data_IF_281703060943
#
_entry.id   IF_281703060943
#
_cell.length_a   1.000
_cell.length_b   1.000
_cell.length_c   1.000
_cell.angle_alpha   90.00
_cell.angle_beta   90.00
_cell.angle_gamma   90.00
#
_symmetry.space_group_name_H-M   'P 1'
#
loop_
_entity.id
_entity.type
_entity.pdbx_description
1 polymer ?
#
# COMPACT_ATOMS: atom_id res chain seq x y z
N UNK A 1 10.01 5.47 -1.39
CA UNK A 1 10.06 4.40 -1.23
C UNK A 1 10.40 3.32 -2.09
N UNK A 2 11.66 2.63 -1.60
CA UNK A 2 11.82 1.36 -2.03
C UNK A 2 11.71 0.10 -1.52
N UNK A 3 10.99 -0.52 -1.90
CA UNK A 3 10.59 -2.06 -1.15
C UNK A 3 11.66 -2.97 -1.83
N UNK A 4 12.25 -3.49 -1.24
CA UNK A 4 13.68 -4.79 -1.37
C UNK A 4 12.56 -5.95 -1.13
N UNK A 5 12.89 -7.24 -1.56
CA UNK A 5 12.42 -8.50 -1.55
C UNK A 5 14.25 -9.49 -1.64
N UNK A 6 14.07 -10.00 -0.75
CA UNK A 6 15.18 -10.79 -0.38
C UNK A 6 14.70 -12.65 0.01
N UNK A 7 15.53 -13.50 -0.61
CA UNK A 7 14.82 -15.00 -0.30
C UNK A 7 15.63 -15.06 0.99
N UNK A 8 15.49 -15.28 1.73
CA UNK A 8 16.18 -15.59 3.14
C UNK A 8 16.49 -16.95 3.47
N UNK A 9 16.13 -17.92 3.18
CA UNK A 9 15.85 -19.26 3.30
C UNK A 9 14.75 -20.02 2.19
N UNK A 10 15.62 -21.32 1.86
CA UNK A 10 14.95 -22.06 1.38
C UNK A 10 14.65 -23.59 2.32
N UNK A 11 13.36 -23.90 2.15
CA UNK A 11 12.89 -25.12 3.35
C UNK A 11 12.29 -26.40 2.43
N UNK A 12 12.93 -27.27 2.93
CA UNK A 12 12.42 -28.87 2.76
C UNK A 12 10.80 -28.59 2.17
N UNK A 13 10.33 -29.50 0.84
CA UNK A 13 9.33 -29.41 0.03
C UNK A 13 9.00 -27.87 -0.60
N UNK A 14 10.05 -28.17 -1.57
CA UNK A 14 10.27 -26.53 -2.31
C UNK A 14 9.41 -24.90 -1.82
N UNK A 15 9.59 -25.57 -0.38
CA UNK A 15 8.79 -24.11 0.23
C UNK A 15 10.09 -22.62 0.57
N UNK A 16 9.64 -21.87 0.36
CA UNK A 16 10.95 -20.24 0.45
C UNK A 16 10.06 -19.10 1.05
N UNK A 17 10.94 -18.76 2.44
CA UNK A 17 11.02 -17.61 2.86
C UNK A 17 11.24 -16.41 2.36
N UNK A 18 10.26 -15.39 1.97
CA UNK A 18 10.81 -14.14 1.20
C UNK A 18 10.87 -13.44 2.53
N UNK A 19 11.39 -12.31 2.27
CA UNK A 19 11.84 -11.18 3.14
C UNK A 19 11.49 -10.13 2.62
N UNK A 20 10.75 -9.36 2.81
CA UNK A 20 10.34 -7.24 2.42
C UNK A 20 10.68 -6.83 3.26
N UNK A 21 11.42 -5.75 2.76
CA UNK A 21 12.43 -4.53 3.79
C UNK A 21 11.77 -3.40 2.99
N UNK A 22 11.59 -2.39 3.54
CA UNK A 22 11.15 -0.96 3.14
C UNK A 22 12.56 -0.35 3.30
N UNK A 23 13.01 0.32 2.53
CA UNK A 23 14.65 1.12 2.88
C UNK A 23 13.90 2.32 3.07
N UNK A 24 13.40 3.03 3.90
CA UNK A 24 13.01 4.06 4.21
C UNK A 24 12.90 4.37 5.69
N UNK A 25 12.27 3.58 6.33
CA UNK A 25 11.98 4.15 7.55
C UNK A 25 12.93 2.61 8.94
N UNK A 26 13.14 3.58 9.70
CA UNK A 26 13.96 2.48 10.78
C UNK A 26 13.25 2.04 11.89
N UNK A 27 11.86 2.01 11.59
CA UNK A 27 10.89 1.48 12.17
C UNK A 27 10.00 0.77 11.87
N UNK A 28 9.99 0.08 10.29
CA UNK A 28 9.37 -0.86 9.80
C UNK A 28 10.37 -2.49 10.20
N UNK A 29 9.60 -2.84 10.94
CA UNK A 29 10.32 -4.49 10.90
C UNK A 29 9.49 -5.01 9.44
N UNK A 30 10.85 -5.80 9.10
CA UNK A 30 10.87 -6.77 8.23
C UNK A 30 9.68 -7.70 7.89
N UNK A 31 9.04 -7.84 6.56
CA UNK A 31 7.74 -8.19 6.53
C UNK A 31 8.22 -10.20 6.24
N UNK A 32 7.87 -11.11 6.54
CA UNK A 32 7.86 -12.95 6.25
C UNK A 32 6.96 -13.26 5.54
N UNK A 33 7.22 -13.86 4.45
CA UNK A 33 6.51 -14.80 3.66
C UNK A 33 6.86 -16.08 3.26
N UNK A 34 6.24 -17.10 3.20
CA UNK A 34 5.89 -18.53 3.35
C UNK A 34 5.44 -18.44 2.02
N UNK A 35 6.28 -19.30 1.17
CA UNK A 35 5.56 -19.65 -0.21
C UNK A 35 6.54 -20.57 -1.33
N UNK A 36 5.78 -21.40 -2.07
CA UNK A 36 6.15 -22.16 -2.82
C UNK A 36 7.35 -21.37 -4.20
N UNK A 37 8.49 -22.51 -4.08
CA UNK A 37 9.88 -21.54 -4.72
C UNK A 37 9.61 -21.35 -6.25
N UNK A 38 8.63 -22.46 -6.83
CA UNK A 38 7.87 -22.22 -8.06
C UNK A 38 7.67 -20.94 -8.36
N UNK A 39 6.80 -20.32 -7.52
CA UNK A 39 6.26 -18.80 -7.32
C UNK A 39 6.97 -17.48 -6.79
N UNK A 40 7.70 -18.04 -6.71
CA UNK A 40 9.05 -16.51 -6.19
C UNK A 40 8.78 -15.56 -6.96
N UNK A 41 8.92 -15.74 -7.87
CA UNK A 41 9.81 -14.34 -9.18
C UNK A 41 8.29 -13.44 -9.49
N UNK A 42 7.46 -14.64 -9.51
CA UNK A 42 5.56 -14.14 -9.96
C UNK A 42 5.40 -13.23 -8.65
N UNK A 43 5.74 -13.75 -7.32
CA UNK A 43 4.97 -13.42 -6.12
C UNK A 43 5.26 -11.78 -5.71
N UNK A 44 7.02 -12.04 -5.97
CA UNK A 44 7.57 -10.77 -6.06
C UNK A 44 7.18 -9.49 -6.71
N UNK A 45 7.32 -10.08 -8.56
CA UNK A 45 6.89 -9.34 -9.19
C UNK A 45 5.29 -8.07 -8.90
N UNK A 46 4.30 -9.14 -8.70
CA UNK A 46 2.98 -8.78 -8.22
C UNK A 46 3.15 -8.17 -6.93
N UNK A 47 3.79 -8.47 -5.74
CA UNK A 47 3.90 -7.39 -5.17
C UNK A 47 4.68 -6.36 -5.24
N UNK A 48 5.70 -6.23 -6.04
CA UNK A 48 5.99 -4.96 -6.88
C UNK A 48 5.03 -3.92 -7.41
N UNK A 49 4.30 -4.41 -8.49
CA UNK A 49 3.21 -3.93 -8.90
C UNK A 49 2.07 -3.75 -8.14
N UNK A 50 1.84 -3.91 -7.28
CA UNK A 50 1.05 -3.70 -6.17
C UNK A 50 1.28 -2.68 -5.28
N UNK A 51 2.64 -2.32 -4.97
CA UNK A 51 3.24 -1.32 -4.61
C UNK A 51 2.83 0.27 -5.80
N UNK A 52 2.99 0.18 -6.85
CA UNK A 52 3.01 0.72 -8.14
C UNK A 52 1.64 0.87 -8.25
N UNK A 53 0.70 0.29 -8.22
CA UNK A 53 -0.60 0.52 -8.42
C UNK A 53 -1.24 1.16 -7.16
N UNK A 54 -0.80 1.25 -6.14
CA UNK A 54 -1.34 1.76 -4.90
C UNK A 54 -0.43 3.36 -4.81
N UNK A 55 0.59 3.71 -5.38
CA UNK A 55 1.11 5.03 -5.67
C UNK A 55 0.35 5.68 -6.84
N UNK A 56 0.39 5.14 -7.84
CA UNK A 56 -1.13 5.87 -8.88
C UNK A 56 -2.45 5.48 -8.54
N UNK A 57 -2.75 5.10 -7.18
CA UNK A 57 -4.00 4.95 -7.05
C UNK A 57 -4.33 6.18 -6.37
N UNK A 58 -3.07 6.36 -5.14
CA UNK A 58 -2.95 7.34 -4.32
C UNK A 58 -2.95 8.67 -5.22
N UNK A 59 -2.29 9.08 -6.22
CA UNK A 59 -1.90 10.08 -7.29
C UNK A 59 -3.57 10.67 -7.69
N UNK A 60 -3.81 9.38 -8.48
CA UNK A 60 -5.71 9.35 -8.65
C UNK A 60 -6.26 10.48 -7.94
N UNK A 61 -6.35 9.48 -6.56
CA UNK A 61 -6.96 10.20 -5.65
C UNK A 61 -7.15 11.96 -5.27
N UNK A 62 -5.51 11.82 -5.10
CA UNK A 62 -5.04 13.48 -4.43
C UNK A 62 -5.59 14.45 -6.14
N UNK A 63 -5.46 13.76 -7.44
CA UNK A 63 -6.30 14.79 -8.55
C UNK A 63 -7.99 14.70 -8.69
N UNK A 64 -8.49 13.93 -7.88
CA UNK A 64 -9.68 13.63 -7.77
C UNK A 64 -10.42 14.64 -6.76
N UNK A 65 -9.43 14.69 -5.59
CA UNK A 65 -9.54 15.81 -4.42
C UNK A 65 -9.46 17.04 -4.51
N UNK A 66 -8.71 17.44 -5.71
CA UNK A 66 -8.36 18.90 -5.85
C UNK A 66 -9.53 19.47 -7.04
N UNK A 67 -9.95 18.79 -7.95
CA UNK A 67 -10.85 18.65 -8.52
C UNK A 67 -11.98 19.18 -8.00
N UNK A 68 -12.56 17.90 -7.13
CA UNK A 68 -13.69 18.68 -6.29
C UNK A 68 -13.64 19.52 -5.44
N UNK A 69 -12.15 19.84 -5.21
CA UNK A 69 -12.56 21.44 -4.29
C UNK A 69 -12.10 22.28 -5.05
N UNK A 70 -11.78 22.55 -6.09
CA UNK A 70 -11.98 23.86 -7.22
C UNK A 70 -13.25 23.27 -7.46
N UNK A 71 -13.92 22.73 -8.00
CA UNK A 71 -15.65 22.43 -8.30
C UNK A 71 -16.63 23.18 -7.25
N UNK A 72 -16.31 22.94 -6.21
CA UNK A 72 -17.02 23.69 -4.78
C UNK A 72 -16.55 24.93 -5.06
N UNK A 73 -15.42 25.27 -4.84
CA UNK A 73 -15.04 26.94 -5.01
C UNK A 73 -15.58 27.41 -6.05
N UNK A 74 -15.75 26.72 -7.42
CA UNK A 74 -16.08 27.53 -8.68
C UNK A 74 -18.02 27.63 -8.43
N UNK A 75 -18.62 26.95 -7.59
CA UNK A 75 -19.98 26.93 -7.96
C UNK A 75 -21.02 27.29 -7.08
N UNK A 76 -20.72 27.57 -5.68
CA UNK A 76 -20.64 28.55 -4.61
C UNK A 76 -20.93 30.04 -4.86
N UNK A 77 -22.26 30.57 -5.00
CA UNK A 77 -22.05 32.09 -5.02
C UNK A 77 -22.52 32.90 -4.13
N UNK A 78 -21.76 32.12 -2.98
CA UNK A 78 -21.97 33.19 -1.43
C UNK A 78 -20.97 33.71 -0.97
N UNK A 79 -20.98 34.42 -0.05
CA UNK A 79 -19.49 35.34 0.70
C UNK A 79 -18.47 34.36 0.80
N UNK A 80 -17.25 35.62 -0.02
CA UNK A 80 -15.88 34.56 0.31
C UNK A 80 -15.34 33.59 0.84
N UNK A 81 -15.74 34.25 2.23
CA UNK A 81 -15.70 33.60 3.82
C UNK A 81 -15.82 32.31 3.92
N UNK A 82 -17.05 32.51 3.60
CA UNK A 82 -18.26 30.94 3.51
C UNK A 82 -17.48 30.16 2.61
N UNK A 83 -17.30 30.04 1.75
CA UNK A 83 -16.78 29.62 0.41
C UNK A 83 -15.05 28.49 0.27
N UNK A 84 -14.58 29.38 1.23
CA UNK A 84 -13.00 29.11 1.72
C UNK A 84 -13.37 28.26 2.13
N UNK A 85 -14.09 28.39 3.64
CA UNK A 85 -14.30 27.58 4.44
C UNK A 85 -15.16 25.86 4.32
N UNK A 86 -15.99 26.38 3.50
CA UNK A 86 -16.17 25.11 2.28
C UNK A 86 -15.28 24.34 1.72
N UNK A 87 -14.72 25.31 1.10
CA UNK A 87 -13.85 24.29 0.00
C UNK A 87 -12.91 23.42 0.68
N UNK A 88 -12.21 24.59 1.81
CA UNK A 88 -10.98 23.82 2.69
C UNK A 88 -11.49 22.30 3.56
N UNK A 89 -12.93 22.36 4.17
CA UNK A 89 -13.62 21.64 4.23
C UNK A 89 -13.61 20.60 3.63
N UNK A 90 -14.49 20.49 2.10
CA UNK A 90 -14.70 19.82 1.29
C UNK A 90 -13.02 18.99 1.13
N UNK A 91 -12.15 19.97 0.81
CA UNK A 91 -10.60 19.37 0.48
C UNK A 91 -10.28 18.32 1.44
N UNK A 92 -10.27 18.70 2.97
CA UNK A 92 -9.81 18.18 4.07
C UNK A 92 -10.65 16.68 4.47
N UNK A 93 -11.68 16.58 3.97
CA UNK A 93 -12.72 15.59 3.89
C UNK A 93 -12.13 14.50 2.85
N UNK A 94 -12.03 15.17 1.49
CA UNK A 94 -11.46 14.09 0.22
C UNK A 94 -9.90 13.66 0.36
N UNK A 95 -9.39 14.54 1.14
CA UNK A 95 -7.80 13.55 1.02
C UNK A 95 -7.90 12.84 2.71
N UNK A 96 -8.68 13.53 3.71
CA UNK A 96 -8.52 12.41 5.04
C UNK A 96 -9.35 10.44 4.07
N UNK A 97 -10.78 10.88 3.26
CA UNK A 97 -11.16 9.64 2.54
C UNK A 97 -10.11 8.89 1.67
N UNK A 98 -9.64 10.10 0.99
CA UNK A 98 -8.31 9.51 0.37
C UNK A 98 -7.64 8.54 0.70
N UNK A 99 -6.80 8.96 2.11
CA UNK A 99 -5.91 8.23 2.90
C UNK A 99 -6.41 6.62 3.35
N UNK A 100 -7.61 6.78 3.61
CA UNK A 100 -8.08 5.66 4.00
C UNK A 100 -8.70 4.81 3.27
N UNK A 101 -9.40 4.72 1.85
CA UNK A 101 -9.44 4.11 0.53
C UNK A 101 -8.41 3.76 0.12
N UNK A 102 -6.87 4.86 -0.28
CA UNK A 102 -5.55 3.95 -0.68
C UNK A 102 -5.09 2.76 0.46
N UNK A 103 -5.34 3.50 1.96
CA UNK A 103 -4.85 2.44 2.55
C UNK A 103 -6.12 0.41 2.76
N UNK A 104 -7.10 0.97 2.08
CA UNK A 104 -8.14 -0.26 2.66
C UNK A 104 -7.65 -1.10 1.33
N UNK A 105 -7.55 -0.09 -0.07
CA UNK A 105 -7.31 -1.11 -1.49
C UNK A 105 -5.93 -1.67 -1.31
N UNK A 106 -4.77 -1.26 -1.02
CA UNK A 106 -3.58 -1.63 -0.91
C UNK A 106 -3.86 -2.69 -0.13
N UNK A 107 -4.29 -2.84 1.13
CA UNK A 107 -5.03 -4.31 2.05
C UNK A 107 -5.77 -5.08 1.46
N UNK A 108 -6.34 -4.54 0.54
CA UNK A 108 -6.83 -6.04 -0.24
C UNK A 108 -6.55 -6.37 -1.31
N UNK A 109 -5.81 -5.53 -2.05
CA UNK A 109 -4.51 -5.98 -3.63
C UNK A 109 -3.76 -6.95 -2.41
N UNK A 110 -3.32 -6.27 -1.76
CA UNK A 110 -1.88 -7.32 -1.06
C UNK A 110 -2.70 -9.13 0.02
N UNK A 111 -4.07 -8.50 0.25
CA UNK A 111 -4.80 -10.26 0.43
C UNK A 111 -4.95 -10.96 -0.74
N UNK A 112 -5.49 -10.39 -2.14
CA UNK A 112 -5.61 -11.12 -3.07
C UNK A 112 -4.34 -11.88 -3.23
N UNK A 113 -3.09 -11.12 -3.37
CA UNK A 113 -1.43 -11.63 -4.01
C UNK A 113 -1.60 -12.59 -3.08
N UNK A 114 -1.46 -12.60 -1.64
CA UNK A 114 -1.45 -13.71 -0.84
C UNK A 114 -2.16 -14.91 -1.01
N UNK A 115 -3.27 -14.93 -1.26
CA UNK A 115 -4.28 -15.91 -1.65
C UNK A 115 -4.01 -16.55 -2.94
N UNK A 116 -3.80 -15.73 -4.57
CA UNK A 116 -3.34 -16.29 -5.43
C UNK A 116 -1.90 -17.24 -5.28
N UNK A 117 -1.00 -16.79 -4.96
CA UNK A 117 -0.01 -17.62 -4.47
C UNK A 117 0.55 -18.51 -3.01
N UNK A 118 -0.99 -18.77 -2.31
CA UNK A 118 -1.21 -19.62 -1.14
C UNK A 118 0.08 -18.95 0.14
N UNK A 119 0.36 -17.91 -0.29
CA UNK A 119 1.28 -17.13 0.30
C UNK A 119 1.25 -17.04 2.22
N UNK A 120 1.75 -17.45 3.13
CA UNK A 120 1.58 -16.70 4.24
C UNK A 120 2.41 -16.03 4.85
N UNK A 121 1.71 -14.94 5.91
CA UNK A 121 2.70 -13.81 6.30
C UNK A 121 3.13 -14.63 7.46
N UNK A 122 4.46 -14.74 7.68
CA UNK A 122 5.16 -15.21 9.02
C UNK A 122 5.58 -14.23 9.85
N UNK A 123 5.38 -14.10 11.00
CA UNK A 123 6.62 -13.51 12.11
C UNK A 123 7.84 -14.56 12.04
N UNK A 124 8.77 -14.02 11.94
CA UNK A 124 10.14 -14.83 12.44
C UNK A 124 10.07 -13.98 13.78
N UNK A 125 9.77 -14.87 14.26
CA UNK A 125 9.99 -15.39 16.15
C UNK A 125 11.24 -14.97 16.50
N UNK A 126 11.70 -13.99 17.69
CA UNK A 126 13.33 -13.74 17.08
C UNK A 126 14.10 -14.76 17.91
N UNK A 127 13.58 -16.58 17.76
CA UNK A 127 14.69 -17.36 18.04
C UNK A 127 15.12 -17.62 17.15
N UNK A 128 16.44 -17.08 16.38
CA UNK A 128 17.56 -17.55 16.13
C UNK A 128 18.01 -18.64 17.27
N UNK A 129 18.15 -20.16 16.92
CA UNK A 129 19.06 -20.87 18.19
C UNK A 129 20.07 -20.29 17.29
N UNK A 130 21.43 -19.45 17.70
CA UNK A 130 23.04 -19.89 17.57
C UNK A 130 23.45 -21.03 17.06
#
# INVERSE_FOLDING_TARGET
>A
MTTGYNIIKKLPDNKIIIEETKKNNSKTHPKYYLLNEEHADLFIKNKKNSDLLTKTQSVLSMVVALSIALYVGMRTKTDKIKNTLFGIGAGAITFAGGEIFDRWFKKNTDKRILKLFNAKEIQLDDKRPE
#
